data_IF_652287355678
#
_entry.id   IF_652287355678
#
_cell.length_a   1.000
_cell.length_b   1.000
_cell.length_c   1.000
_cell.angle_alpha   90.00
_cell.angle_beta   90.00
_cell.angle_gamma   90.00
#
_symmetry.space_group_name_H-M   'P 1'
#
loop_
_entity.id
_entity.type
_entity.pdbx_description
1 polymer ?
#
# COMPACT_ATOMS: atom_id res chain seq x y z
N UNK A 1 10.40 33.82 17.10
CA UNK A 1 9.61 32.82 18.15
C UNK A 1 8.49 32.39 18.14
N UNK A 2 8.17 31.01 17.37
CA UNK A 2 7.05 30.50 17.65
C UNK A 2 7.55 28.69 17.63
N UNK A 3 8.01 28.50 18.54
CA UNK A 3 8.23 26.76 18.96
C UNK A 3 6.87 26.08 18.56
N UNK A 4 7.38 25.03 17.37
CA UNK A 4 6.87 23.96 17.31
C UNK A 4 7.20 23.01 17.69
N UNK A 5 5.87 22.54 18.43
CA UNK A 5 6.26 21.45 19.80
C UNK A 5 5.51 20.02 18.66
N UNK A 6 6.93 19.46 18.43
CA UNK A 6 6.67 18.06 17.75
C UNK A 6 6.56 16.86 19.23
N UNK A 7 5.09 16.13 19.00
CA UNK A 7 4.96 14.70 19.80
C UNK A 7 5.78 13.70 18.99
N UNK A 8 6.90 13.70 19.65
CA UNK A 8 7.19 12.36 19.44
C UNK A 8 6.22 10.95 19.67
N UNK A 9 6.50 10.01 18.03
CA UNK A 9 5.71 9.23 18.51
C UNK A 9 7.21 7.82 19.07
N UNK A 10 6.04 7.55 20.46
CA UNK A 10 7.12 6.29 20.98
C UNK A 10 6.62 5.27 20.50
N UNK A 11 7.44 4.48 19.81
CA UNK A 11 7.29 3.23 19.19
C UNK A 11 7.53 2.49 20.56
N UNK A 12 6.20 1.53 21.20
CA UNK A 12 5.86 0.99 21.79
C UNK A 12 5.53 -0.56 21.63
N UNK A 13 6.67 -0.90 21.82
CA UNK A 13 6.90 -2.46 21.66
C UNK A 13 6.19 -3.09 22.75
N UNK A 14 4.99 -3.95 22.06
CA UNK A 14 3.93 -4.91 23.58
C UNK A 14 4.31 -5.94 23.23
N UNK A 15 5.42 -6.47 23.41
CA UNK A 15 4.99 -8.25 23.84
C UNK A 15 3.89 -8.30 24.51
N UNK A 16 2.54 -9.18 24.33
CA UNK A 16 2.22 -9.36 25.11
C UNK A 16 1.17 -11.09 24.68
N UNK A 17 1.82 -12.13 25.26
CA UNK A 17 1.12 -13.38 25.13
C UNK A 17 0.30 -13.49 26.56
N UNK A 18 -1.16 -13.91 26.10
CA UNK A 18 -2.55 -14.07 27.06
C UNK A 18 -3.87 -13.93 25.98
N UNK A 19 -4.13 -15.15 25.69
CA UNK A 19 -4.98 -15.42 24.55
C UNK A 19 -6.19 -14.27 24.27
N UNK A 20 -5.97 -13.62 23.47
CA UNK A 20 -6.76 -12.93 23.02
C UNK A 20 -8.05 -13.53 21.31
N UNK A 21 -8.74 -13.26 20.89
CA UNK A 21 -9.26 -13.62 19.70
C UNK A 21 -8.14 -13.43 18.79
N UNK A 22 -7.86 -14.49 17.75
CA UNK A 22 -6.70 -14.42 16.90
C UNK A 22 -6.85 -12.73 16.35
N UNK A 23 -6.29 -12.22 16.37
CA UNK A 23 -5.78 -10.29 15.75
C UNK A 23 -5.71 -10.39 14.72
N UNK A 24 -4.92 -9.29 13.99
CA UNK A 24 -3.55 -9.48 13.37
C UNK A 24 -2.54 -9.57 14.01
N UNK A 25 -2.12 -10.61 12.69
CA UNK A 25 -1.05 -11.29 13.55
C UNK A 25 0.45 -10.96 12.42
N UNK A 26 1.46 -10.22 12.66
CA UNK A 26 2.96 -10.12 12.03
C UNK A 26 3.57 -11.18 11.79
N UNK A 27 3.93 -11.92 10.67
CA UNK A 27 4.44 -12.65 9.64
C UNK A 27 5.84 -12.33 9.25
N UNK A 28 6.21 -11.45 9.06
CA UNK A 28 7.38 -10.37 8.48
C UNK A 28 7.49 -9.23 8.97
N UNK A 29 8.70 -8.53 9.92
CA UNK A 29 8.79 -7.30 9.92
C UNK A 29 10.34 -6.83 9.85
N UNK A 30 10.82 -5.79 9.38
CA UNK A 30 12.11 -5.10 9.47
C UNK A 30 11.96 -3.83 9.48
N UNK A 31 13.03 -3.01 10.42
CA UNK A 31 13.28 -2.00 10.72
C UNK A 31 14.31 -1.38 10.36
N UNK A 32 15.41 -2.47 9.64
CA UNK A 32 16.57 -2.36 9.27
C UNK A 32 18.11 -2.13 10.13
N UNK A 33 17.09 -2.49 11.46
CA UNK A 33 17.98 -1.90 12.94
C UNK A 33 19.25 -3.27 12.43
N UNK A 34 20.33 -2.56 13.37
CA UNK A 34 21.25 -3.58 13.66
C UNK A 34 21.37 -4.69 14.76
N UNK A 35 20.11 -4.07 15.65
CA UNK A 35 19.72 -5.48 16.32
C UNK A 35 19.19 -6.05 15.45
N UNK A 36 18.33 -6.46 14.28
CA UNK A 36 17.70 -7.27 13.46
C UNK A 36 18.74 -8.09 12.42
N UNK A 37 19.94 -7.99 13.00
CA UNK A 37 21.05 -8.47 12.07
C UNK A 37 21.37 -7.54 10.84
N UNK A 38 21.11 -6.46 10.66
CA UNK A 38 21.86 -5.29 8.95
C UNK A 38 23.07 -4.84 9.81
N UNK A 39 23.82 -4.96 9.21
CA UNK A 39 25.32 -3.61 9.00
C UNK A 39 24.99 -2.35 9.80
N UNK A 40 25.92 -1.70 9.91
CA UNK A 40 25.39 -0.58 10.11
C UNK A 40 25.71 1.09 9.08
N UNK A 41 24.69 2.03 8.65
CA UNK A 41 24.76 2.71 7.22
C UNK A 41 26.08 2.97 7.14
N UNK A 42 27.06 3.62 8.23
CA UNK A 42 27.98 3.94 8.13
C UNK A 42 29.11 2.54 7.64
N UNK A 43 28.79 1.43 7.08
CA UNK A 43 29.42 0.60 6.62
C UNK A 43 29.58 0.88 4.78
N UNK A 44 28.50 1.44 4.23
CA UNK A 44 28.00 1.68 2.94
C UNK A 44 28.12 0.42 2.17
N UNK A 45 27.71 -0.68 2.77
CA UNK A 45 27.74 -1.76 2.42
C UNK A 45 26.16 -1.99 1.44
N UNK A 46 26.00 -2.69 0.03
CA UNK A 46 24.75 -2.48 -0.29
C UNK A 46 23.38 -3.65 0.68
N UNK A 47 22.47 -3.40 0.23
CA UNK A 47 21.35 -4.00 1.65
C UNK A 47 21.09 -5.34 0.84
N UNK A 48 21.40 -5.50 -0.64
CA UNK A 48 21.74 -6.73 -1.37
C UNK A 48 22.41 -7.36 -0.80
N UNK A 49 22.25 -9.00 -0.17
CA UNK A 49 23.30 -9.99 0.66
C UNK A 49 23.22 -9.67 1.82
N UNK A 50 22.58 -8.73 2.19
CA UNK A 50 22.05 -8.58 3.66
C UNK A 50 20.69 -9.42 4.15
N UNK A 51 20.71 -9.86 5.49
CA UNK A 51 19.76 -10.85 6.12
C UNK A 51 18.73 -11.59 5.15
N UNK A 52 19.15 -12.07 4.25
CA UNK A 52 18.54 -12.78 3.15
C UNK A 52 17.67 -12.04 2.02
N UNK A 53 18.41 -10.43 1.94
CA UNK A 53 17.86 -9.91 1.04
C UNK A 53 18.92 -10.00 -0.49
N UNK A 54 17.75 -10.47 -1.35
CA UNK A 54 18.11 -10.31 -2.79
C UNK A 54 18.12 -9.32 -3.83
N UNK A 55 18.60 -8.94 -4.96
CA UNK A 55 18.51 -8.50 -6.15
C UNK A 55 19.07 -8.64 -7.43
N UNK A 56 18.83 -7.96 -8.27
CA UNK A 56 18.75 -8.16 -9.71
C UNK A 56 18.56 -6.80 -10.23
N UNK A 57 19.75 -6.35 -11.64
CA UNK A 57 20.30 -4.76 -11.96
C UNK A 57 21.01 -5.09 -11.07
N UNK A 58 21.31 -3.40 -11.24
CA UNK A 58 22.15 -2.67 -10.90
C UNK A 58 22.00 -0.77 -10.64
N UNK A 59 22.91 -0.53 -9.65
CA UNK A 59 22.13 1.03 -9.23
C UNK A 59 22.85 0.55 -7.52
N UNK A 60 22.19 1.91 -6.92
CA UNK A 60 22.56 2.19 -5.65
C UNK A 60 21.39 1.45 -5.00
N UNK A 61 21.74 0.97 -3.89
CA UNK A 61 21.01 0.04 -2.31
C UNK A 61 21.93 0.34 -1.35
N UNK A 62 21.50 0.45 -0.10
CA UNK A 62 22.03 0.12 1.08
C UNK A 62 20.89 0.56 2.55
N UNK A 63 21.23 0.85 3.42
CA UNK A 63 21.28 1.93 4.90
C UNK A 63 21.84 3.00 4.69
N UNK A 64 20.90 3.48 4.89
CA UNK A 64 21.07 5.64 5.44
C UNK A 64 20.55 5.43 7.32
N UNK A 65 20.70 6.85 7.94
CA UNK A 65 20.51 6.77 8.96
C UNK A 65 20.37 8.12 9.55
N UNK A 66 18.88 8.10 10.36
CA UNK A 66 18.26 9.40 10.66
C UNK A 66 17.79 10.19 9.38
N UNK A 67 17.32 9.70 8.46
CA UNK A 67 16.93 10.40 7.28
C UNK A 67 15.33 10.11 7.49
N UNK A 68 14.33 9.67 7.91
CA UNK A 68 13.42 9.37 8.77
C UNK A 68 13.77 9.59 10.31
N UNK A 69 13.49 11.21 10.81
CA UNK A 69 14.23 11.55 11.92
C UNK A 69 13.50 10.52 13.23
N UNK A 70 14.86 10.19 13.59
CA UNK A 70 14.18 9.42 15.14
C UNK A 70 13.44 8.06 14.86
N UNK A 71 13.79 7.44 13.74
CA UNK A 71 13.60 6.01 13.55
C UNK A 71 14.96 5.13 12.77
N UNK A 72 16.20 5.89 13.14
CA UNK A 72 17.48 5.13 13.32
C UNK A 72 17.86 4.71 11.84
N UNK A 73 18.41 3.28 11.42
CA UNK A 73 18.23 3.04 9.63
C UNK A 73 17.42 2.83 9.22
N UNK A 74 17.19 2.97 7.66
CA UNK A 74 16.39 3.36 6.75
C UNK A 74 16.60 2.56 5.54
N UNK A 75 15.99 2.06 4.90
CA UNK A 75 16.15 1.19 3.62
C UNK A 75 16.83 2.16 2.65
N UNK A 76 17.32 1.74 1.01
CA UNK A 76 17.38 2.85 -0.37
C UNK A 76 17.29 1.83 -0.88
N UNK A 77 17.02 1.93 -2.23
CA UNK A 77 16.92 1.88 -3.32
C UNK A 77 17.30 3.27 -4.40
N UNK A 78 17.53 3.14 -5.62
CA UNK A 78 18.35 4.32 -6.24
C UNK A 78 19.56 5.25 -6.01
N UNK A 79 19.72 6.72 -5.70
CA UNK A 79 20.58 7.29 -5.40
C UNK A 79 22.12 7.29 -6.27
N UNK A 80 22.45 6.19 -6.40
CA UNK A 80 23.52 5.68 -7.30
C UNK A 80 23.23 5.06 -8.77
N UNK A 81 23.23 5.94 -10.36
CA UNK A 81 22.91 5.20 -11.06
C UNK A 81 23.22 4.00 -11.01
N UNK A 82 22.53 3.19 -11.65
CA UNK A 82 22.61 1.59 -12.50
C UNK A 82 23.84 1.64 -13.76
N UNK A 83 24.74 0.76 -13.68
CA UNK A 83 26.02 0.16 -14.67
C UNK A 83 25.24 0.74 -15.89
N UNK A 84 26.14 1.33 -17.04
CA UNK A 84 26.20 1.56 -18.72
C UNK A 84 24.84 0.48 -18.80
N UNK A 85 23.37 1.01 -19.29
CA UNK A 85 22.83 0.21 -20.08
C UNK A 85 22.00 -0.67 -19.24
N UNK A 86 22.07 -0.45 -18.28
CA UNK A 86 21.29 -1.04 -16.56
C UNK A 86 20.16 -0.40 -16.95
N UNK A 87 18.75 -0.80 -17.03
CA UNK A 87 17.72 0.16 -16.43
C UNK A 87 17.08 0.23 -15.44
N UNK A 88 17.23 -0.63 -14.66
CA UNK A 88 16.05 -1.35 -12.71
C UNK A 88 17.44 -1.53 -11.97
N UNK A 89 16.73 -1.79 -10.62
CA UNK A 89 17.48 -2.57 -9.77
C UNK A 89 15.62 -2.76 -9.23
N UNK A 90 16.26 -4.27 -8.59
CA UNK A 90 15.14 -4.56 -7.75
C UNK A 90 15.83 -5.68 -6.67
N UNK A 91 15.27 -5.30 -5.36
CA UNK A 91 15.65 -5.47 -4.15
C UNK A 91 13.94 -6.40 -3.39
N UNK A 92 14.54 -7.49 -3.15
CA UNK A 92 13.38 -8.06 -2.33
C UNK A 92 14.06 -9.12 -1.47
N UNK A 93 13.29 -9.75 -0.59
CA UNK A 93 13.20 -11.03 0.59
C UNK A 93 11.91 -11.85 0.33
N UNK A 94 12.71 -13.15 0.01
CA UNK A 94 11.54 -14.06 0.26
C UNK A 94 10.93 -14.35 1.48
N UNK A 95 9.43 -14.26 1.73
CA UNK A 95 9.22 -14.62 2.81
C UNK A 95 8.69 -16.04 3.08
N UNK A 96 9.08 -16.56 2.61
CA UNK A 96 8.68 -18.11 3.08
C UNK A 96 7.36 -17.97 3.76
N UNK A 97 6.62 -18.32 3.36
CA UNK A 97 5.22 -17.83 4.51
C UNK A 97 3.85 -18.79 3.88
N UNK A 98 3.46 -19.82 4.35
CA UNK A 98 2.49 -20.81 4.19
C UNK A 98 1.30 -19.90 3.44
N UNK A 99 0.86 -21.08 2.44
CA UNK A 99 -0.36 -20.38 1.96
C UNK A 99 -1.45 -20.16 2.44
N UNK A 100 -2.16 -18.74 1.94
CA UNK A 100 -3.69 -18.12 2.65
C UNK A 100 -4.13 -19.28 3.33
N UNK A 101 -5.13 -19.20 4.07
CA UNK A 101 -5.69 -19.92 4.36
C UNK A 101 -7.41 -19.35 4.99
N UNK A 102 -7.79 -19.81 4.44
CA UNK A 102 -9.47 -19.68 4.75
C UNK A 102 -9.90 -18.90 5.91
N UNK A 103 -9.67 -19.10 6.81
CA UNK A 103 -9.99 -18.48 7.98
C UNK A 103 -9.03 -16.90 8.07
N UNK A 104 -7.96 -16.93 7.32
CA UNK A 104 -7.01 -15.78 7.60
C UNK A 104 -6.40 -15.61 5.82
N UNK A 105 -8.02 -15.21 5.05
CA UNK A 105 -6.99 -14.65 3.64
C UNK A 105 -7.01 -13.39 3.94
N UNK A 106 -7.26 -12.31 4.41
CA UNK A 106 -6.58 -11.08 4.16
C UNK A 106 -5.23 -11.25 4.64
N UNK A 107 -4.09 -10.68 3.99
CA UNK A 107 -3.10 -10.20 4.44
C UNK A 107 -2.98 -8.67 3.93
N UNK A 108 -1.86 -8.32 4.71
CA UNK A 108 -1.92 -7.10 4.46
C UNK A 108 0.15 -6.72 4.40
N UNK A 109 0.32 -5.90 3.65
CA UNK A 109 1.82 -5.56 3.33
C UNK A 109 1.48 -3.90 3.43
N UNK A 110 2.79 -3.39 4.75
CA UNK A 110 2.90 -2.08 4.96
C UNK A 110 4.06 -1.61 4.93
N UNK A 111 4.74 -0.46 4.50
CA UNK A 111 5.59 -0.14 4.46
C UNK A 111 5.68 1.72 4.70
N UNK A 112 6.77 2.27 5.57
CA UNK A 112 7.24 3.86 5.63
C UNK A 112 7.99 4.29 4.45
N UNK A 113 7.86 4.95 3.51
CA UNK A 113 8.44 5.66 2.43
C UNK A 113 8.58 6.73 2.22
N UNK A 114 9.44 7.18 1.34
CA UNK A 114 9.65 8.80 1.17
C UNK A 114 10.25 8.22 -0.54
N UNK A 115 9.76 9.40 -1.50
CA UNK A 115 10.45 9.50 -3.07
C UNK A 115 11.40 10.61 -2.59
N UNK A 116 12.20 10.63 -2.67
CA UNK A 116 13.66 12.01 -2.88
C UNK A 116 13.85 12.53 -4.19
N UNK A 117 13.35 13.20 -5.04
CA UNK A 117 13.96 14.20 -6.12
C UNK A 117 15.23 13.89 -6.40
N UNK A 118 15.15 14.17 -7.63
CA UNK A 118 16.43 14.10 -8.85
C UNK A 118 17.29 15.42 -8.58
N UNK A 119 18.30 15.64 -8.35
CA UNK A 119 19.03 16.83 -8.48
C UNK A 119 19.37 16.81 -10.10
N UNK A 120 19.15 16.14 -11.05
CA UNK A 120 20.18 16.32 -12.09
C UNK A 120 19.25 16.88 -13.29
N UNK A 121 17.84 16.48 -13.38
CA UNK A 121 17.09 16.69 -13.80
C UNK A 121 16.56 15.65 -14.94
N UNK A 122 16.88 14.52 -14.43
CA UNK A 122 16.16 13.15 -14.88
C UNK A 122 15.38 12.30 -13.67
N UNK A 123 14.43 11.79 -14.25
CA UNK A 123 13.18 11.64 -13.12
C UNK A 123 12.96 10.51 -13.46
N UNK A 124 13.72 8.99 -12.34
CA UNK A 124 13.52 7.68 -12.45
C UNK A 124 12.00 7.09 -11.65
N UNK A 125 11.47 6.09 -12.41
CA UNK A 125 10.01 5.49 -11.23
C UNK A 125 10.72 4.49 -10.20
N UNK A 126 10.04 4.73 -9.13
CA UNK A 126 9.40 3.89 -7.91
C UNK A 126 8.89 2.49 -8.15
N UNK A 127 8.88 1.42 -7.98
CA UNK A 127 7.74 0.49 -7.23
C UNK A 127 7.79 -0.31 -6.52
N UNK A 128 6.26 -1.13 -6.06
CA UNK A 128 6.26 -2.48 -5.11
C UNK A 128 5.64 -3.12 -5.88
N UNK A 129 6.26 -4.14 -6.54
CA UNK A 129 5.84 -5.33 -7.01
C UNK A 129 5.46 -6.93 -6.61
N UNK A 130 4.60 -7.14 -6.36
CA UNK A 130 4.10 -8.41 -5.60
C UNK A 130 4.09 -9.24 -6.50
N UNK A 131 4.92 -11.02 -5.91
CA UNK A 131 5.44 -11.71 -7.09
C UNK A 131 4.48 -13.00 -5.76
N UNK A 132 3.98 -14.03 -6.29
CA UNK A 132 3.66 -15.32 -5.91
C UNK A 132 4.79 -16.02 -5.54
N UNK A 133 4.70 -17.23 -5.11
CA UNK A 133 5.92 -18.22 -4.71
C UNK A 133 6.56 -18.83 -5.75
N UNK A 134 5.46 -18.83 -7.17
CA UNK A 134 6.25 -19.19 -7.96
C UNK A 134 7.29 -18.58 -8.67
N UNK A 135 7.62 -16.92 -8.04
CA UNK A 135 7.93 -15.79 -9.07
C UNK A 135 7.35 -15.30 -10.36
N UNK A 136 6.31 -15.48 -10.18
CA UNK A 136 5.31 -15.04 -11.38
C UNK A 136 4.76 -13.28 -10.63
N UNK A 137 4.36 -12.54 -11.46
CA UNK A 137 4.33 -10.89 -10.83
C UNK A 137 2.86 -11.36 -10.78
N UNK A 138 2.22 -10.45 -9.84
CA UNK A 138 0.35 -10.53 -9.74
C UNK A 138 -0.03 -9.06 -10.05
N UNK A 139 0.95 -8.01 -9.49
CA UNK A 139 0.47 -6.32 -9.42
C UNK A 139 1.06 -5.69 -9.07
N UNK A 140 1.45 -4.63 -9.11
CA UNK A 140 2.65 -3.63 -8.95
C UNK A 140 1.97 -2.22 -8.16
N UNK A 141 2.26 -1.41 -7.09
CA UNK A 141 1.89 0.15 -7.40
C UNK A 141 3.06 0.62 -8.15
N UNK A 142 3.08 2.09 -8.75
CA UNK A 142 4.22 2.67 -9.26
C UNK A 142 3.92 4.31 -9.22
N UNK A 143 5.18 4.72 -8.80
CA UNK A 143 5.22 6.49 -8.67
C UNK A 143 5.95 6.81 -9.57
N UNK A 144 5.68 7.90 -10.40
CA UNK A 144 5.92 8.40 -11.50
C UNK A 144 7.02 9.34 -11.21
N UNK A 145 7.91 9.81 -11.08
CA UNK A 145 8.54 10.20 -10.11
C UNK A 145 8.89 12.06 -11.30
N UNK A 146 8.63 11.74 -12.65
CA UNK A 146 8.57 12.74 -13.54
C UNK A 146 7.12 13.78 -13.61
N UNK A 147 6.13 12.77 -13.71
CA UNK A 147 4.48 13.64 -13.22
C UNK A 147 4.02 13.52 -11.61
N UNK A 148 5.28 12.94 -10.81
CA UNK A 148 4.35 12.69 -9.42
C UNK A 148 2.95 11.81 -9.22
N UNK A 149 2.65 11.16 -10.58
CA UNK A 149 1.60 10.38 -10.28
C UNK A 149 1.65 9.02 -10.07
N UNK A 150 0.78 8.79 -9.41
CA UNK A 150 0.55 7.21 -8.65
C UNK A 150 -0.49 6.44 -9.45
N UNK A 151 0.56 4.89 -10.32
CA UNK A 151 -0.23 4.05 -11.36
C UNK A 151 -0.65 2.53 -10.37
N UNK A 152 -1.36 1.41 -11.00
CA UNK A 152 -0.65 0.37 -10.91
C UNK A 152 -0.89 -0.21 -12.05
N UNK A 153 -0.52 -1.71 -12.58
CA UNK A 153 -0.42 -2.65 -13.58
C UNK A 153 -0.44 -3.69 -12.51
N UNK A 154 -1.46 -4.65 -13.55
CA UNK A 154 -1.91 -5.99 -13.67
C UNK A 154 -1.55 -6.82 -14.02
N UNK A 155 -1.12 -8.35 -13.53
CA UNK A 155 -0.15 -9.35 -14.00
C UNK A 155 -0.76 -9.79 -15.92
N UNK A 156 -2.12 -8.81 -16.42
CA UNK A 156 -2.74 -9.10 -17.64
C UNK A 156 -2.27 -7.87 -18.62
N UNK A 157 -1.34 -7.02 -18.41
CA UNK A 157 -1.03 -5.96 -19.57
C UNK A 157 0.49 -5.04 -18.64
N UNK A 158 1.46 -4.96 -19.87
CA UNK A 158 2.12 -3.74 -19.38
C UNK A 158 1.92 -2.14 -19.29
N UNK A 159 0.37 -2.23 -18.97
CA UNK A 159 -0.27 -0.95 -19.03
C UNK A 159 -0.49 -0.48 -17.48
N UNK A 160 -0.37 0.81 -17.39
CA UNK A 160 0.30 1.21 -16.29
C UNK A 160 -1.34 2.14 -16.22
N UNK A 161 -2.42 1.44 -15.11
CA UNK A 161 -3.90 2.44 -14.95
C UNK A 161 -2.99 4.01 -13.80
N UNK A 162 -3.61 5.02 -14.19
CA UNK A 162 -3.39 6.22 -13.58
C UNK A 162 -4.90 5.99 -12.50
N UNK A 163 -4.51 6.20 -11.00
CA UNK A 163 -5.17 6.38 -9.81
C UNK A 163 -6.08 7.41 -9.20
N UNK A 164 -5.49 8.67 -10.51
CA UNK A 164 -5.79 10.28 -10.29
C UNK A 164 -5.28 10.96 -8.85
N UNK A 165 -4.77 9.88 -8.54
CA UNK A 165 -3.96 10.29 -6.91
C UNK A 165 -1.98 11.00 -7.45
N UNK A 166 -1.55 11.61 -6.36
CA UNK A 166 -0.13 12.04 -7.11
C UNK A 166 0.02 12.05 -5.10
N UNK A 167 1.85 11.93 -5.34
CA UNK A 167 2.66 11.77 -4.57
C UNK A 167 3.60 13.28 -4.23
N UNK A 168 3.89 13.77 -3.37
CA UNK A 168 5.21 14.70 -3.16
C UNK A 168 6.38 14.23 -2.62
N UNK A 169 7.45 14.89 -4.01
CA UNK A 169 8.53 14.45 -3.62
C UNK A 169 9.28 15.47 -2.05
N UNK A 170 9.83 13.83 -0.85
CA UNK A 170 10.15 14.15 0.12
C UNK A 170 9.03 14.20 0.77
N UNK A 171 8.38 14.03 0.87
CA UNK A 171 7.11 13.66 1.44
C UNK A 171 7.27 11.87 1.91
N UNK A 172 6.70 11.85 3.38
CA UNK A 172 6.92 10.42 3.93
C UNK A 172 5.65 9.96 4.04
N UNK A 173 5.37 8.35 3.52
CA UNK A 173 3.84 7.90 3.23
C UNK A 173 3.89 6.99 3.97
N UNK A 174 3.13 6.42 4.65
CA UNK A 174 2.62 4.75 5.04
C UNK A 174 1.67 4.33 4.15
N UNK A 175 2.53 3.60 3.10
CA UNK A 175 1.68 2.41 1.93
C UNK A 175 1.40 1.29 2.57
N UNK A 176 -0.08 1.20 2.14
CA UNK A 176 -0.69 -0.30 2.78
C UNK A 176 -1.47 -0.82 1.32
N UNK A 177 -0.80 -1.82 1.44
CA UNK A 177 -1.78 -2.83 1.02
C UNK A 177 -2.11 -4.00 1.09
N UNK A 178 -3.61 -4.12 1.04
CA UNK A 178 -4.25 -5.30 1.87
C UNK A 178 -4.93 -6.33 0.56
N UNK A 179 -4.42 -7.36 0.86
CA UNK A 179 -5.28 -8.36 0.05
C UNK A 179 -6.28 -9.67 0.45
N UNK A 180 -6.99 -9.93 -0.04
CA UNK A 180 -7.61 -10.99 0.26
C UNK A 180 -7.41 -12.24 -1.02
N UNK A 181 -7.00 -13.05 -0.75
CA UNK A 181 -6.34 -13.87 -1.08
C UNK A 181 -8.26 -15.18 -1.76
N UNK A 182 -8.66 -15.28 -0.68
CA UNK A 182 -10.04 -15.96 -1.34
C UNK A 182 -11.23 -15.22 -2.07
N UNK A 183 -10.56 -13.72 -1.97
CA UNK A 183 -11.66 -12.87 -3.10
C UNK A 183 -11.24 -12.61 -4.20
N UNK A 184 -10.11 -12.65 -4.19
CA UNK A 184 -8.90 -12.60 -5.45
C UNK A 184 -8.76 -10.83 -5.19
N UNK A 185 -8.94 -10.33 -4.63
CA UNK A 185 -9.17 -8.87 -4.41
C UNK A 185 -8.16 -8.10 -3.69
N UNK A 186 -7.54 -6.83 -4.14
CA UNK A 186 -6.39 -5.87 -3.32
C UNK A 186 -6.79 -4.69 -3.32
N UNK A 187 -6.35 -3.72 -2.33
CA UNK A 187 -6.58 -2.10 -2.96
C UNK A 187 -5.24 -1.91 -1.99
N UNK A 188 -4.84 -0.54 -2.33
CA UNK A 188 -3.99 0.22 -1.53
C UNK A 188 -4.57 1.61 -0.74
N UNK A 189 -4.23 2.17 0.37
CA UNK A 189 -4.29 3.09 0.72
C UNK A 189 -2.85 3.87 0.84
N UNK A 190 -3.04 4.85 0.76
CA UNK A 190 -1.17 6.20 1.27
C UNK A 190 -2.19 7.39 2.62
N UNK A 191 -1.43 6.86 3.84
CA UNK A 191 -1.83 7.88 4.93
C UNK A 191 -3.21 7.24 5.29
N UNK A 192 -3.57 6.26 5.31
CA UNK A 192 -5.41 5.84 5.12
C UNK A 192 -5.98 6.42 4.26
N UNK A 193 -5.76 7.21 3.50
CA UNK A 193 -6.59 7.36 1.78
C UNK A 193 -6.24 6.27 1.17
N UNK A 194 -7.64 5.85 0.95
CA UNK A 194 -7.76 4.84 -0.87
C UNK A 194 -7.07 5.07 -2.02
N UNK A 195 -6.30 4.82 -2.04
CA UNK A 195 -5.77 5.44 -3.44
C UNK A 195 -6.35 4.57 -4.38
N UNK A 196 -6.27 3.29 -4.47
CA UNK A 196 -6.59 2.50 -5.44
C UNK A 196 -7.76 1.06 -4.72
N UNK A 197 -9.22 1.43 -5.76
CA UNK A 197 -10.06 0.20 -5.11
C UNK A 197 -10.06 -1.10 -5.10
N UNK A 198 -10.74 -2.19 -5.17
CA UNK A 198 -10.66 -3.27 -5.27
C UNK A 198 -10.17 -3.73 -7.01
N UNK A 199 -9.22 -4.41 -7.28
CA UNK A 199 -8.85 -4.89 -8.63
C UNK A 199 -8.36 -6.50 -8.14
N UNK A 200 -7.85 -7.34 -9.15
CA UNK A 200 -7.76 -8.35 -9.19
C UNK A 200 -6.23 -8.95 -8.60
N UNK A 201 -6.18 -9.87 -7.80
CA UNK A 201 -4.96 -9.84 -7.28
C UNK A 201 -4.20 -10.68 -8.64
N UNK A 202 -4.94 -11.40 -9.07
CA UNK A 202 -4.13 -12.10 -10.77
C UNK A 202 -5.66 -12.11 -11.56
N UNK A 203 -5.23 -12.01 -12.53
CA UNK A 203 -6.15 -12.31 -13.99
C UNK A 203 -5.94 -13.09 -14.97
N UNK A 204 -4.82 -13.98 -14.59
CA UNK A 204 -4.45 -15.00 -15.51
C UNK A 204 -5.04 -16.64 -14.59
N UNK A 205 -5.02 -16.35 -13.56
CA UNK A 205 -5.38 -17.83 -12.68
C UNK A 205 -4.35 -18.29 -12.20
N UNK A 206 -2.98 -17.54 -11.84
CA UNK A 206 -1.88 -17.92 -11.10
C UNK A 206 -2.22 -18.43 -10.01
N UNK A 207 -0.87 -18.88 -9.26
CA UNK A 207 -1.51 -19.21 -7.59
C UNK A 207 -1.64 -18.05 -6.82
N UNK A 208 -2.79 -17.73 -6.26
CA UNK A 208 -3.35 -16.72 -5.30
C UNK A 208 -2.12 -17.03 -3.83
N UNK A 209 -0.85 -16.89 -3.80
CA UNK A 209 -0.24 -16.52 -2.33
C UNK A 209 0.91 -15.65 -2.54
N UNK A 210 1.81 -15.12 -1.79
CA UNK A 210 2.74 -14.11 -1.49
C UNK A 210 4.03 -14.98 -1.40
N UNK A 211 5.14 -14.92 -2.39
CA UNK A 211 6.43 -15.29 -2.57
C UNK A 211 7.37 -13.87 -1.75
N UNK A 212 7.04 -12.64 -2.29
CA UNK A 212 8.17 -11.53 -1.88
C UNK A 212 7.19 -10.17 -2.14
N UNK A 213 7.81 -9.15 -2.09
CA UNK A 213 7.25 -7.55 -2.59
C UNK A 213 8.84 -7.09 -2.61
N UNK A 214 8.44 -6.31 -4.12
CA UNK A 214 10.26 -6.18 -4.21
C UNK A 214 9.89 -4.77 -4.23
N UNK A 215 10.79 -4.43 -4.10
CA UNK A 215 11.39 -2.60 -3.68
C UNK A 215 12.05 -2.17 -5.53
N UNK A 216 11.57 -1.72 -6.21
CA UNK A 216 11.91 -1.79 -7.89
C UNK A 216 11.97 0.18 -8.18
N UNK A 217 13.42 0.26 -8.62
CA UNK A 217 13.64 0.80 -9.32
C UNK A 217 13.72 0.53 -11.00
N UNK A 218 13.13 2.28 -11.92
CA UNK A 218 13.27 1.26 -13.60
C UNK A 218 13.58 3.06 -13.78
N UNK A 219 14.89 3.07 -14.58
CA UNK A 219 15.47 4.57 -15.10
C UNK A 219 14.57 5.01 -16.41
N UNK A 220 14.03 5.96 -16.32
CA UNK A 220 14.05 6.45 -17.21
C UNK A 220 13.83 6.73 -18.55
N UNK A 221 15.35 6.85 -18.91
CA UNK A 221 16.34 7.08 -19.51
C UNK A 221 17.41 6.41 -19.15
N UNK A 222 18.16 5.15 -19.68
CA UNK A 222 18.74 4.18 -18.70
C UNK A 222 20.27 4.67 -19.64
N UNK A 223 20.73 5.75 -20.45
CA UNK A 223 21.67 6.96 -20.76
C UNK A 223 21.81 7.73 -20.06
N UNK A 224 21.30 8.02 -19.12
CA UNK A 224 21.21 8.98 -17.74
C UNK A 224 20.09 8.86 -17.14
N UNK A 225 20.32 8.47 -15.97
CA UNK A 225 19.50 7.99 -15.00
C UNK A 225 19.49 9.21 -14.34
N UNK A 226 18.58 9.00 -13.13
CA UNK A 226 18.45 10.35 -12.08
C UNK A 226 19.10 9.61 -11.21
N UNK A 227 19.39 11.03 -10.15
CA UNK A 227 19.78 10.25 -8.78
C UNK A 227 19.17 10.49 -7.52
N UNK A 228 17.80 10.31 -8.20
CA UNK A 228 16.64 10.47 -7.50
C UNK A 228 16.39 8.93 -6.81
N UNK A 229 15.66 8.51 -5.36
CA UNK A 229 15.87 7.42 -4.87
C UNK A 229 14.45 7.33 -3.86
N UNK A 230 14.34 5.91 -3.61
CA UNK A 230 13.00 6.12 -2.18
C UNK A 230 13.74 5.51 -1.50
N UNK A 231 13.56 5.98 -0.02
CA UNK A 231 13.72 5.54 1.33
C UNK A 231 12.78 4.58 1.65
N UNK A 232 12.79 3.33 2.05
CA UNK A 232 11.78 2.29 3.11
C UNK A 232 12.18 2.01 4.19
N UNK A 233 11.05 1.70 5.21
CA UNK A 233 11.06 1.73 6.40
C UNK A 233 9.89 0.79 6.94
N UNK A 234 10.15 0.44 8.37
CA UNK A 234 9.16 -0.31 8.94
C UNK A 234 8.10 -1.50 8.04
N UNK A 235 8.97 -2.17 7.21
CA UNK A 235 8.38 -3.03 6.40
C UNK A 235 7.59 -4.19 6.76
N UNK A 236 6.54 -4.11 6.98
CA UNK A 236 6.13 -5.37 7.68
C UNK A 236 5.01 -5.91 6.71
N UNK A 237 5.06 -7.67 6.93
CA UNK A 237 3.69 -8.46 6.44
C UNK A 237 2.91 -8.98 7.32
N UNK A 238 1.74 -8.83 7.42
CA UNK A 238 0.76 -9.21 8.74
C UNK A 238 -0.53 -10.25 7.82
N UNK A 239 -0.78 -10.96 8.64
CA UNK A 239 -2.23 -12.04 8.28
C UNK A 239 -3.05 -11.43 9.60
N UNK A 240 -4.57 -11.68 9.17
CA UNK A 240 -5.91 -11.20 9.46
C UNK A 240 -6.90 -12.68 9.31
N UNK A 241 -7.21 -12.31 10.70
CA UNK A 241 -8.69 -13.53 10.57
C UNK A 241 -9.54 -12.83 9.96
N UNK A 242 -9.65 -11.52 9.41
CA UNK A 242 -11.11 -10.76 8.83
C UNK A 242 -11.42 -12.19 7.33
N UNK A 243 -12.49 -12.08 7.06
CA UNK A 243 -12.40 -12.89 5.44
C UNK A 243 -12.88 -11.29 4.72
N UNK A 244 -12.97 -10.12 4.78
CA UNK A 244 -13.88 -9.47 4.22
C UNK A 244 -12.61 -8.01 4.31
N UNK A 245 -12.40 -7.34 3.29
CA UNK A 245 -11.55 -6.04 3.18
C UNK A 245 -12.90 -5.15 4.15
N UNK A 246 -13.10 -4.55 4.99
CA UNK A 246 -13.91 -3.65 5.32
C UNK A 246 -14.43 -2.37 4.08
N UNK A 247 -15.51 -2.28 4.18
CA UNK A 247 -16.26 -1.34 3.26
C UNK A 247 -16.04 0.11 3.70
N UNK A 248 -15.98 1.41 2.67
CA UNK A 248 -15.57 2.91 3.16
C UNK A 248 -16.53 3.50 2.36
N UNK A 249 -17.45 3.86 3.44
CA UNK A 249 -18.38 5.35 2.85
C UNK A 249 -17.38 6.37 2.60
N UNK A 250 -17.66 7.27 1.62
CA UNK A 250 -17.51 9.11 2.11
C UNK A 250 -18.12 9.55 1.19
N UNK A 251 -18.44 11.14 2.04
CA UNK A 251 -19.80 12.10 1.90
C UNK A 251 -18.78 12.93 0.44
N UNK A 252 -20.04 13.10 -0.63
CA UNK A 252 -19.59 13.48 -1.86
C UNK A 252 -20.82 15.28 -1.54
N UNK A 253 -21.72 15.03 -0.26
CA UNK A 253 -22.15 16.46 -0.65
C UNK A 253 -23.87 16.10 -1.45
N UNK A 254 -24.58 17.77 -1.27
CA UNK A 254 -25.62 17.69 -1.90
C UNK A 254 -25.35 18.01 -3.56
N UNK A 255 -26.10 17.23 -4.35
CA UNK A 255 -26.28 17.34 -5.09
C UNK A 255 -27.27 18.65 -5.71
N UNK A 256 -27.65 19.35 -7.38
CA UNK A 256 -28.08 20.22 -7.38
C UNK A 256 -30.24 19.75 -7.19
N UNK A 257 -30.29 17.78 -7.74
CA UNK A 257 -31.63 17.74 -7.26
C UNK A 257 -31.99 17.83 -5.66
N UNK A 258 -30.78 18.09 -4.78
CA UNK A 258 -31.00 17.79 -3.19
C UNK A 258 -30.89 16.38 -2.72
N UNK A 259 -30.61 15.42 -3.66
CA UNK A 259 -30.47 14.01 -2.90
C UNK A 259 -28.76 14.58 -2.34
N UNK A 260 -28.42 13.48 -1.76
CA UNK A 260 -27.22 13.40 -0.79
C UNK A 260 -26.18 12.38 -1.28
N UNK A 261 -25.06 12.63 -2.18
CA UNK A 261 -24.38 11.87 -2.72
C UNK A 261 -23.11 11.02 -1.25
N UNK A 262 -23.22 9.87 -2.18
CA UNK A 262 -21.71 9.17 -1.22
C UNK A 262 -21.13 8.22 -2.09
N UNK A 263 -19.28 8.44 -2.28
CA UNK A 263 -18.75 7.41 -2.40
C UNK A 263 -18.75 6.18 -1.79
N UNK A 264 -18.89 5.04 -2.31
CA UNK A 264 -19.01 3.68 -1.67
C UNK A 264 -17.62 2.99 -2.50
N UNK A 265 -16.98 2.17 -1.39
CA UNK A 265 -15.75 1.35 -1.64
C UNK A 265 -15.93 0.23 -0.80
N UNK A 266 -15.22 -1.10 -1.57
CA UNK A 266 -15.65 -2.24 -1.61
C UNK A 266 -15.01 -3.33 -1.87
N UNK A 267 -15.37 -4.46 -2.01
CA UNK A 267 -14.51 -5.50 -2.69
C UNK A 267 -15.29 -6.18 -4.25
N UNK A 268 -14.96 -6.32 -4.95
CA UNK A 268 -15.64 -6.28 -6.66
C UNK A 268 -16.73 -7.41 -6.09
N UNK A 269 -17.59 -7.40 -6.83
CA UNK A 269 -18.68 -8.32 -7.51
C UNK A 269 -19.48 -8.44 -5.98
N UNK A 270 -19.35 -7.78 -5.06
CA UNK A 270 -20.20 -7.99 -3.84
C UNK A 270 -21.22 -7.04 -3.48
N UNK A 271 -22.56 -7.44 -3.13
CA UNK A 271 -23.45 -6.18 -2.45
C UNK A 271 -23.11 -6.13 -1.52
N UNK A 272 -23.77 -4.66 -0.96
CA UNK A 272 -23.57 -4.23 0.17
C UNK A 272 -24.62 -3.53 0.31
N UNK A 273 -25.58 -3.57 1.79
CA UNK A 273 -26.86 -2.41 2.33
C UNK A 273 -26.14 -1.60 3.01
N UNK A 274 -26.83 -0.39 1.80
CA UNK A 274 -25.97 0.81 2.24
C UNK A 274 -27.50 1.40 3.48
N UNK A 275 -26.88 1.73 4.56
CA UNK A 275 -27.49 2.17 5.82
C UNK A 275 -27.60 3.54 6.22
N UNK A 276 -28.99 4.40 6.63
CA UNK A 276 -28.81 5.24 7.25
C UNK A 276 -29.58 5.46 8.71
N UNK A 277 -29.07 6.30 9.24
CA UNK A 277 -29.96 6.72 10.61
C UNK A 277 -29.60 8.05 10.99
N UNK A 278 -30.40 8.40 11.54
CA UNK A 278 -30.22 9.86 12.47
C UNK A 278 -30.04 9.73 13.94
N UNK A 279 -30.17 8.84 14.80
CA UNK A 279 -29.72 8.39 16.48
C UNK A 279 -28.49 7.44 16.08
N UNK A 280 -28.16 6.67 15.51
CA UNK A 280 -26.89 5.98 15.64
C UNK A 280 -27.36 4.23 16.39
N UNK A 281 -28.70 3.96 16.37
CA UNK A 281 -29.67 3.11 17.02
C UNK A 281 -30.25 2.34 15.83
N UNK A 282 -31.33 3.35 15.26
CA UNK A 282 -32.00 2.60 13.79
C UNK A 282 -31.67 2.80 12.85
N UNK A 283 -31.01 1.92 12.28
CA UNK A 283 -30.09 1.84 10.89
C UNK A 283 -31.21 0.98 9.54
N UNK A 284 -31.56 2.17 9.24
CA UNK A 284 -32.87 1.92 7.84
C UNK A 284 -31.82 1.49 6.61
N UNK A 285 -32.01 0.59 6.16
CA UNK A 285 -31.31 -0.23 4.63
C UNK A 285 -32.24 0.85 3.46
N UNK A 286 -31.22 1.84 2.94
CA UNK A 286 -31.66 2.64 1.72
C UNK A 286 -31.73 2.26 0.54
N UNK A 287 -30.36 1.26 0.30
CA UNK A 287 -29.86 0.85 -0.88
C UNK A 287 -29.47 -0.57 -0.74
N UNK A 288 -29.22 -1.36 -2.20
CA UNK A 288 -28.63 -2.32 -2.02
C UNK A 288 -27.72 -2.41 -3.29
N UNK A 289 -26.42 -2.05 -3.31
CA UNK A 289 -25.89 -1.76 -4.54
C UNK A 289 -24.78 -3.47 -4.23
N UNK A 290 -24.70 -3.36 -6.05
CA UNK A 290 -23.51 -4.27 -6.37
C UNK A 290 -22.32 -3.46 -6.99
N UNK A 291 -21.32 -3.70 -6.13
CA UNK A 291 -20.12 -3.18 -6.27
C UNK A 291 -19.19 -3.80 -7.42
N UNK A 292 -19.50 -3.78 -8.61
CA UNK A 292 -19.02 -4.37 -9.62
C UNK A 292 -17.53 -4.55 -9.86
N UNK A 293 -17.16 -2.81 -9.86
CA UNK A 293 -15.66 -2.74 -9.92
C UNK A 293 -15.46 -2.14 -8.53
N UNK A 294 -15.64 -2.77 -7.15
CA UNK A 294 -15.07 -2.13 -6.17
C UNK A 294 -15.79 -1.22 -5.69
N UNK A 295 -16.63 -0.22 -6.77
CA UNK A 295 -16.84 1.11 -5.86
C UNK A 295 -17.56 1.49 -6.98
N UNK A 296 -18.52 2.94 -6.09
CA UNK A 296 -19.92 2.96 -7.05
C UNK A 296 -20.35 3.99 -6.01
N UNK A 297 -20.86 5.49 -6.89
CA UNK A 297 -21.56 6.73 -6.82
C UNK A 297 -22.57 6.32 -6.29
N UNK A 298 -23.42 6.13 -5.08
CA UNK A 298 -24.86 6.12 -4.22
C UNK A 298 -25.70 7.34 -3.75
N UNK A 299 -26.51 7.58 -3.97
CA UNK A 299 -27.53 8.48 -3.99
C UNK A 299 -28.71 8.57 -2.80
N UNK A 300 -28.78 8.92 -1.91
CA UNK A 300 -29.84 9.28 -0.99
C UNK A 300 -30.72 10.19 -0.90
N UNK A 301 -31.73 10.14 -1.57
CA UNK A 301 -32.65 11.49 -1.90
C UNK A 301 -33.78 11.74 -0.72
N UNK A 302 -33.90 10.62 0.44
CA UNK A 302 -34.83 11.13 1.76
C UNK A 302 -33.60 12.07 2.43
N UNK A 303 -32.61 12.09 1.84
CA UNK A 303 -30.89 13.08 2.59
C UNK A 303 -32.06 14.57 3.19
N UNK A 304 -32.04 15.04 1.78
CA UNK A 304 -33.12 16.58 2.61
C UNK A 304 -34.75 16.72 3.61
N UNK A 305 -34.98 15.69 3.55
CA UNK A 305 -36.09 15.31 4.88
C UNK A 305 -34.86 15.50 5.89
N UNK A 306 -34.03 15.07 6.17
CA UNK A 306 -33.31 15.22 7.34
C UNK A 306 -32.69 16.15 8.17
N UNK A 307 -32.70 16.31 9.14
CA UNK A 307 -31.65 17.50 9.57
C UNK A 307 -30.20 17.05 9.85
N UNK A 308 -29.95 15.50 9.88
CA UNK A 308 -28.49 15.05 9.61
C UNK A 308 -29.03 13.46 9.46
N UNK A 309 -27.51 12.76 9.00
CA UNK A 309 -27.41 11.76 8.84
C UNK A 309 -26.18 10.97 8.79
N UNK A 310 -26.27 9.73 9.30
CA UNK A 310 -24.63 9.11 9.15
C UNK A 310 -25.07 8.11 8.45
N UNK A 311 -24.00 7.74 8.02
CA UNK A 311 -24.06 6.17 7.02
C UNK A 311 -22.81 5.16 6.73
N UNK A 312 -23.19 4.01 7.13
CA UNK A 312 -22.80 2.67 6.67
C UNK A 312 -22.87 1.89 5.66
N UNK A 313 -21.96 1.24 5.17
CA UNK A 313 -22.15 0.07 4.36
C UNK A 313 -21.75 -1.17 5.48
N UNK A 314 -22.84 -2.40 5.06
CA UNK A 314 -22.71 -3.56 5.88
C UNK A 314 -22.32 -4.54 4.53
N UNK A 315 -21.77 -5.81 4.30
CA UNK A 315 -21.86 -6.70 3.73
C UNK A 315 -23.37 -7.63 3.60
N UNK A 316 -23.78 -8.30 2.79
CA UNK A 316 -25.07 -9.10 2.67
C UNK A 316 -24.14 -10.67 2.91
N UNK A 317 -25.47 -11.21 3.55
CA UNK A 317 -24.80 -12.69 3.15
C UNK A 317 -25.36 -13.42 1.38
#
# INVERSE_FOLDING_TARGET
>A
MLAAAWFGLAALMAASALGGAPGRQVVFYTGFEISEGYRSAESELPLRGQNGWLGSGSGGNGLVRDFFVGLGQQAYIGYLPPAPKDGYLVLWKPLDLPDPQPDRPIWRFSVLMQIVDSTNGQYDDFRWTFYNRDGIALFTTAFDNANTGIYFALDDSAEFYDTGFVFSNDAMYELEVILNFARNDWIARMNGVRIIDAQPISTNGVALNLGDVDAVWVAHDPQQPGDNYMLFDEYTVSVEPETVIPPVVEPLGFTDEGDFALLLHGERGVRYGVEATDDLRQWIRIGEPLLDEGWLVFTDPAANGRQHAFYRMVELP
#
